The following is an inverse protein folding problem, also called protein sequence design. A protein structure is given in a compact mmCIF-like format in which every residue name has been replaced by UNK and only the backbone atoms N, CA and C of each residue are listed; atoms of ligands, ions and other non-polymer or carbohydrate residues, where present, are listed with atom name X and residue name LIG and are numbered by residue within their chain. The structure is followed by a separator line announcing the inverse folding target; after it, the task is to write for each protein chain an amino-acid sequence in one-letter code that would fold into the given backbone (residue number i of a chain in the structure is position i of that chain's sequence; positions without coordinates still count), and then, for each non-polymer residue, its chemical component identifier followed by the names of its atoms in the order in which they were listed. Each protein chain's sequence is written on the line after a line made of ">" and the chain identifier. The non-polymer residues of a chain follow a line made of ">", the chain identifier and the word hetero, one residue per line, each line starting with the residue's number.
data_IF_561133911040
#
_entry.id   IF_561133911040
#
_cell.length_a   1.000
_cell.length_b   1.000
_cell.length_c   1.000
_cell.angle_alpha   90.00
_cell.angle_beta   90.00
_cell.angle_gamma   90.00
#
_symmetry.space_group_name_H-M   'P 1'
#
loop_
_entity.id
_entity.type
_entity.pdbx_description
1 polymer ?
#
# COMPACT_ATOMS: atom_id res chain seq x y z
N UNK A 1 12.00 -3.55 1.22
CA UNK A 1 13.09 -2.88 1.40
C UNK A 1 14.02 -3.03 2.52
N UNK A 2 13.47 -3.33 3.71
CA UNK A 2 14.42 -3.38 4.89
C UNK A 2 15.28 -4.41 5.22
N UNK A 3 14.47 -5.68 5.18
CA UNK A 3 14.25 -7.04 5.81
C UNK A 3 13.64 -7.89 4.08
N UNK A 4 14.68 -8.87 4.28
CA UNK A 4 14.40 -9.69 3.12
C UNK A 4 13.25 -11.16 3.54
N UNK A 5 14.21 -11.14 4.49
CA UNK A 5 12.71 -12.15 4.97
C UNK A 5 11.90 -11.96 6.11
N UNK A 6 10.82 -10.57 5.64
CA UNK A 6 10.14 -9.88 6.68
C UNK A 6 8.31 -10.66 5.65
N UNK A 7 7.48 -11.38 6.85
CA UNK A 7 6.57 -12.23 6.65
C UNK A 7 5.36 -11.07 6.89
N UNK A 8 4.64 -11.33 6.43
CA UNK A 8 3.01 -10.46 7.17
C UNK A 8 3.01 -10.98 8.31
N UNK A 9 3.36 -10.15 8.97
CA UNK A 9 2.86 -9.63 10.76
C UNK A 9 1.29 -9.37 11.18
N UNK A 10 0.74 -10.27 11.61
CA UNK A 10 -1.17 -10.17 12.07
C UNK A 10 -0.76 -9.12 13.01
N UNK A 11 -1.84 -8.18 13.02
CA UNK A 11 -1.98 -7.49 14.41
C UNK A 11 -2.49 -8.07 15.42
N UNK A 12 -3.07 -9.15 15.27
CA UNK A 12 -3.16 -10.18 16.74
C UNK A 12 -3.18 -11.67 15.64
N UNK A 13 -2.28 -12.61 17.09
CA UNK A 13 -2.36 -13.79 16.48
C UNK A 13 -3.88 -14.13 16.84
N UNK A 14 -4.00 -15.96 16.06
CA UNK A 14 -5.19 -16.66 15.29
C UNK A 14 -6.27 -16.67 17.06
N UNK A 15 -5.61 -17.23 17.49
CA UNK A 15 -6.21 -17.06 19.11
C UNK A 15 -6.69 -15.95 19.62
N UNK A 16 -6.44 -14.51 19.61
CA UNK A 16 -7.50 -13.51 19.58
C UNK A 16 -8.96 -13.85 18.94
N UNK A 17 -9.00 -13.79 17.43
CA UNK A 17 -9.93 -14.49 16.94
C UNK A 17 -11.27 -14.72 17.05
N UNK A 18 -10.35 -16.10 17.43
CA UNK A 18 -11.33 -17.67 17.90
C UNK A 18 -11.75 -16.94 19.26
N UNK A 19 -11.23 -16.51 20.10
CA UNK A 19 -11.49 -16.56 21.33
C UNK A 19 -12.88 -15.38 21.74
N UNK A 20 -12.38 -14.38 20.81
CA UNK A 20 -13.59 -13.32 20.21
C UNK A 20 -14.83 -13.33 19.94
N UNK A 21 -15.00 -14.35 19.68
CA UNK A 21 -16.11 -15.26 18.43
C UNK A 21 -15.75 -14.24 16.73
N UNK A 22 -14.45 -14.10 16.27
CA UNK A 22 -14.97 -13.41 15.34
C UNK A 22 -14.48 -14.35 14.23
N UNK A 23 -15.20 -14.50 13.29
CA UNK A 23 -15.37 -15.51 12.07
C UNK A 23 -13.85 -14.97 11.09
N UNK A 24 -12.67 -15.01 11.25
CA UNK A 24 -11.67 -13.77 10.11
C UNK A 24 -11.62 -14.52 8.63
N UNK A 25 -11.30 -14.41 7.94
CA UNK A 25 -11.53 -15.16 6.35
C UNK A 25 -10.32 -14.41 5.40
N UNK A 26 -9.01 -14.20 5.79
CA UNK A 26 -8.00 -13.38 5.14
C UNK A 26 -8.17 -14.61 3.88
N UNK A 27 -7.95 -13.55 2.80
CA UNK A 27 -7.95 -13.94 1.49
C UNK A 27 -9.35 -13.85 0.93
N UNK A 28 -9.92 -13.99 1.45
CA UNK A 28 -11.26 -13.86 0.84
C UNK A 28 -11.68 -12.57 0.34
N UNK A 29 -12.40 -11.76 -0.74
CA UNK A 29 -12.56 -10.51 -1.43
C UNK A 29 -13.74 -10.23 -1.58
N UNK A 30 -14.47 -9.53 -1.18
CA UNK A 30 -15.66 -9.17 -1.66
C UNK A 30 -15.55 -8.71 -3.07
N UNK A 31 -16.49 -8.82 -4.00
CA UNK A 31 -16.38 -8.36 -5.21
C UNK A 31 -17.90 -7.32 -5.51
N UNK A 32 -18.82 -7.74 -4.72
CA UNK A 32 -19.86 -7.25 -4.80
C UNK A 32 -20.75 -6.66 -3.39
N UNK A 33 -21.47 -5.89 -2.85
CA UNK A 33 -22.61 -5.32 -1.68
C UNK A 33 -23.76 -5.51 -2.70
N UNK A 34 -24.57 -5.83 -2.31
CA UNK A 34 -26.18 -6.26 -2.44
C UNK A 34 -26.63 -5.42 -1.05
N UNK A 35 -26.83 -4.29 -1.09
CA UNK A 35 -27.26 -3.56 0.50
C UNK A 35 -29.04 -3.72 0.15
N UNK A 36 -29.94 -4.05 -0.92
CA UNK A 36 -31.50 -4.73 -0.89
C UNK A 36 -31.56 -5.68 -0.31
N UNK A 37 -30.59 -6.59 -0.58
CA UNK A 37 -31.18 -7.95 -0.20
C UNK A 37 -29.95 -8.42 0.99
N UNK A 38 -29.43 -7.36 1.63
CA UNK A 38 -28.23 -7.29 2.42
C UNK A 38 -26.92 -8.70 2.44
N UNK A 39 -26.69 -8.90 1.11
CA UNK A 39 -25.70 -10.03 1.18
C UNK A 39 -24.35 -9.39 0.15
N UNK A 40 -23.46 -10.11 0.25
CA UNK A 40 -22.07 -9.85 -0.35
C UNK A 40 -21.77 -11.19 -1.06
N UNK A 41 -21.17 -10.67 -1.91
CA UNK A 41 -20.65 -11.66 -3.34
C UNK A 41 -19.24 -11.80 -3.36
N UNK A 42 -18.66 -12.97 -3.08
CA UNK A 42 -17.14 -13.32 -2.63
C UNK A 42 -16.50 -14.05 -3.55
N UNK A 43 -15.44 -13.22 -4.04
CA UNK A 43 -14.28 -13.92 -4.94
C UNK A 43 -14.18 -14.81 -5.05
N UNK A 44 -14.84 -15.98 -4.94
CA UNK A 44 -14.65 -17.50 -4.60
C UNK A 44 -16.46 -17.76 -4.71
N UNK A 45 -16.79 -17.34 -5.50
CA UNK A 45 -18.70 -17.33 -5.70
C UNK A 45 -19.13 -17.40 -4.63
N UNK A 46 -18.91 -17.83 -3.52
CA UNK A 46 -19.58 -17.50 -2.37
C UNK A 46 -20.87 -16.31 -2.31
N UNK A 47 -21.23 -16.78 -1.13
CA UNK A 47 -22.57 -15.34 -0.96
C UNK A 47 -21.91 -14.90 0.62
N UNK A 48 -22.64 -14.14 1.64
CA UNK A 48 -22.48 -13.75 3.08
C UNK A 48 -23.93 -12.70 3.27
N UNK A 49 -24.40 -13.34 4.22
CA UNK A 49 -25.97 -12.45 4.69
C UNK A 49 -25.20 -11.18 5.71
N UNK A 50 -25.88 -10.48 5.81
CA UNK A 50 -25.28 -9.32 7.15
C UNK A 50 -26.73 -8.49 7.55
N UNK A 51 -26.38 -8.15 8.88
CA UNK A 51 -27.63 -7.48 9.58
C UNK A 51 -26.82 -5.47 9.39
N UNK A 52 -25.44 -6.05 9.33
CA UNK A 52 -24.79 -4.62 9.79
C UNK A 52 -23.57 -4.72 8.71
N UNK A 53 -23.30 -3.70 7.65
CA UNK A 53 -22.08 -3.71 6.98
C UNK A 53 -20.85 -2.58 7.57
N UNK A 54 -19.42 -3.05 7.59
CA UNK A 54 -18.76 -2.01 8.02
C UNK A 54 -17.60 -1.83 6.93
N UNK A 55 -17.55 -0.87 5.88
CA UNK A 55 -16.59 -1.07 5.09
C UNK A 55 -15.10 -0.61 5.80
N UNK A 56 -14.31 -0.86 5.66
CA UNK A 56 -13.13 -0.77 6.25
C UNK A 56 -11.98 -1.26 5.34
N UNK A 57 -12.26 -1.40 3.91
CA UNK A 57 -11.61 -1.55 2.50
C UNK A 57 -10.18 -0.44 2.59
N UNK A 58 -9.89 0.51 3.55
CA UNK A 58 -8.48 1.29 2.87
C UNK A 58 -8.66 2.00 1.81
N UNK A 59 -7.62 2.43 1.26
CA UNK A 59 -7.35 3.21 0.41
C UNK A 59 -6.12 2.86 -0.76
N UNK A 60 -6.28 3.31 -1.72
CA UNK A 60 -5.28 2.83 -3.15
C UNK A 60 -4.31 4.24 -3.49
N UNK A 61 -3.07 3.44 -3.92
CA UNK A 61 -1.95 4.70 -4.27
C UNK A 61 -2.78 5.53 -5.63
N UNK A 62 -2.85 6.65 -6.11
CA UNK A 62 -3.32 7.75 -7.18
C UNK A 62 -1.64 7.22 -7.95
N UNK A 63 -2.28 6.17 -9.03
CA UNK A 63 -1.46 6.42 -10.27
C UNK A 63 -1.51 7.42 -11.57
N UNK A 64 -0.78 7.73 -12.11
CA UNK A 64 -0.87 9.35 -12.82
C UNK A 64 -0.80 8.72 -14.08
N UNK A 65 -2.07 9.26 -14.64
CA UNK A 65 -2.50 8.68 -15.96
C UNK A 65 -1.23 9.66 -17.14
N UNK A 66 -0.19 9.33 -17.61
CA UNK A 66 0.61 9.90 -18.60
C UNK A 66 1.37 8.78 -19.60
N UNK A 67 1.69 9.58 -20.19
CA UNK A 67 2.57 8.37 -21.30
C UNK A 67 3.37 7.70 -21.06
N UNK A 68 3.47 6.26 -20.38
CA UNK A 68 4.57 5.00 -19.89
C UNK A 68 4.18 5.38 -18.38
N UNK A 69 3.42 5.26 -18.02
CA UNK A 69 2.75 4.79 -16.16
C UNK A 69 2.47 3.73 -16.62
N UNK A 70 2.47 3.04 -17.22
CA UNK A 70 2.24 1.43 -17.14
C UNK A 70 3.32 0.54 -17.69
N UNK A 71 4.94 1.09 -17.61
CA UNK A 71 5.91 0.71 -18.20
C UNK A 71 6.51 -0.25 -16.86
N UNK A 72 6.97 -1.10 -17.07
CA UNK A 72 7.25 -2.29 -16.11
C UNK A 72 8.36 -1.48 -14.32
N UNK A 73 8.87 -0.55 -14.47
CA UNK A 73 10.00 -0.17 -13.35
C UNK A 73 8.74 1.33 -12.96
N UNK A 74 7.70 1.54 -12.97
CA UNK A 74 6.44 2.58 -12.69
C UNK A 74 5.57 1.88 -11.65
N UNK A 75 6.21 1.99 -10.40
CA UNK A 75 5.44 1.23 -9.47
C UNK A 75 4.86 1.86 -8.37
N UNK A 76 3.99 1.63 -7.53
CA UNK A 76 4.00 2.58 -6.17
C UNK A 76 4.10 1.32 -4.88
N UNK A 77 3.72 2.35 -3.63
CA UNK A 77 3.91 1.51 -2.51
C UNK A 77 2.63 1.59 -1.31
N UNK A 78 2.22 0.76 -1.36
CA UNK A 78 0.75 0.32 -0.57
C UNK A 78 1.30 -1.30 0.44
N UNK A 79 1.19 -1.99 -0.06
CA UNK A 79 1.15 -3.27 0.19
C UNK A 79 2.93 -4.14 0.76
N UNK A 80 3.18 -5.37 1.39
CA UNK A 80 4.11 -5.55 1.63
C UNK A 80 4.69 -6.21 -0.11
N UNK A 81 3.49 -6.29 -0.49
CA UNK A 81 3.94 -7.37 -1.98
C UNK A 81 4.62 -6.32 -2.65
N UNK A 82 4.09 -5.02 -2.97
CA UNK A 82 4.56 -3.50 -3.30
C UNK A 82 6.77 -3.44 -3.02
N UNK A 83 6.60 -3.37 -1.56
CA UNK A 83 7.52 -3.00 -0.60
C UNK A 83 8.47 -4.42 -1.17
N UNK A 84 8.07 -5.39 -1.51
CA UNK A 84 9.01 -6.63 -2.27
C UNK A 84 9.91 -6.15 -3.73
N UNK A 85 8.44 -5.96 -4.45
CA UNK A 85 9.16 -5.20 -5.75
C UNK A 85 9.77 -4.37 -6.02
N UNK A 86 9.72 -3.00 -5.76
CA UNK A 86 10.56 -1.95 -5.62
C UNK A 86 11.87 -2.36 -4.83
N UNK A 87 12.12 -3.37 -3.95
CA UNK A 87 13.73 -4.16 -3.26
C UNK A 87 14.12 -4.65 -5.10
N UNK A 88 13.05 -5.69 -5.45
CA UNK A 88 13.99 -6.43 -6.64
C UNK A 88 14.42 -5.59 -7.40
N UNK A 89 13.57 -4.56 -8.36
CA UNK A 89 13.56 -3.53 -8.99
C UNK A 89 14.92 -2.74 -9.21
N UNK A 90 14.94 -2.25 -7.69
CA UNK A 90 15.93 -0.95 -6.81
C UNK A 90 17.54 -1.85 -6.95
N UNK A 91 17.32 -2.99 -6.93
CA UNK A 91 18.48 -3.95 -6.99
C UNK A 91 19.17 -3.78 -7.92
N UNK A 92 18.57 -4.09 -9.10
CA UNK A 92 18.97 -4.22 -10.44
C UNK A 92 18.83 -2.67 -10.88
N UNK A 93 18.71 -1.48 -10.61
CA UNK A 93 18.81 0.00 -10.63
C UNK A 93 19.55 1.11 -10.04
N UNK A 94 20.89 1.59 -10.53
CA UNK A 94 21.13 2.71 -9.72
C UNK A 94 20.66 4.17 -9.64
N UNK A 95 19.65 4.68 -10.98
CA UNK A 95 19.03 5.83 -10.66
C UNK A 95 17.47 5.51 -9.85
N UNK A 96 17.02 6.21 -8.81
CA UNK A 96 15.61 5.87 -8.61
C UNK A 96 15.04 7.17 -8.86
N UNK A 97 13.47 7.39 -9.43
CA UNK A 97 12.99 9.02 -9.37
C UNK A 97 11.66 9.00 -8.42
N UNK A 98 11.40 9.34 -7.77
CA UNK A 98 10.29 9.09 -6.70
C UNK A 98 9.33 10.09 -6.88
N UNK A 99 7.98 10.36 -7.50
CA UNK A 99 7.18 11.24 -8.42
C UNK A 99 6.21 11.15 -6.39
N UNK A 100 6.66 12.62 -5.58
CA UNK A 100 5.58 13.00 -4.64
C UNK A 100 6.65 12.71 -3.33
N UNK A 101 6.98 14.29 -2.82
CA UNK A 101 7.87 14.54 -1.37
C UNK A 101 6.68 14.65 -0.14
N UNK A 102 5.97 13.64 -0.15
CA UNK A 102 5.31 13.48 0.92
C UNK A 102 6.02 12.86 1.90
N UNK A 103 5.52 11.88 3.18
CA UNK A 103 5.90 10.68 4.20
C UNK A 103 6.73 9.63 3.71
N UNK A 104 5.14 9.41 2.72
CA UNK A 104 5.56 7.89 2.15
C UNK A 104 6.94 8.17 1.05
N UNK A 105 6.96 9.27 0.21
CA UNK A 105 7.85 9.33 -1.05
C UNK A 105 9.36 9.44 -0.17
N UNK A 106 9.65 10.32 0.97
CA UNK A 106 10.64 10.68 1.86
C UNK A 106 11.15 9.51 2.63
N UNK A 107 9.83 8.47 3.32
CA UNK A 107 11.15 7.57 3.70
C UNK A 107 11.58 6.07 2.81
N UNK A 108 10.55 5.73 1.39
CA UNK A 108 11.44 5.11 0.69
C UNK A 108 12.67 5.78 0.00
N UNK A 109 12.31 7.18 -0.58
CA UNK A 109 13.53 7.60 -0.24
C UNK A 109 15.40 7.79 0.14
N UNK A 110 15.09 7.93 1.14
CA UNK A 110 15.96 7.68 2.14
C UNK A 110 15.93 6.40 2.38
N UNK A 111 15.35 5.35 2.10
CA UNK A 111 15.46 3.96 2.20
C UNK A 111 16.32 3.13 1.53
N UNK A 112 16.27 3.80 0.14
CA UNK A 112 16.92 3.80 -1.51
C UNK A 112 17.96 4.66 -1.15
N UNK A 113 18.43 5.46 -0.53
CA UNK A 113 19.46 5.88 -0.58
C UNK A 113 20.38 5.56 0.26
N UNK A 114 20.30 4.89 1.79
CA UNK A 114 20.91 4.18 2.33
C UNK A 114 21.35 2.77 1.44
N UNK A 115 20.00 2.36 0.44
CA UNK A 115 20.76 0.92 -0.35
C UNK A 115 21.61 1.42 -1.33
N UNK A 116 22.29 2.86 -1.09
CA UNK A 116 23.17 2.84 -2.12
C UNK A 116 22.69 3.35 -2.98
N UNK A 117 21.59 3.56 -3.55
CA UNK A 117 20.78 3.94 -4.90
C UNK A 117 21.02 5.34 -5.17
N UNK A 118 21.29 6.19 -6.58
CA UNK A 118 20.80 7.44 -6.46
C UNK A 118 19.56 8.05 -6.68
N UNK A 119 18.92 8.63 -5.71
CA UNK A 119 17.69 8.79 -5.52
C UNK A 119 17.02 10.21 -6.31
N UNK A 120 16.66 10.68 -6.87
CA UNK A 120 15.86 11.89 -7.35
C UNK A 120 14.32 11.98 -6.51
N UNK A 121 14.01 12.88 -5.98
CA UNK A 121 12.16 13.12 -5.91
C UNK A 121 12.13 14.37 -6.53
N UNK A 122 11.03 14.23 -6.80
CA UNK A 122 10.11 15.51 -7.95
C UNK A 122 8.58 15.54 -7.24
N UNK A 123 8.77 17.18 -6.75
CA UNK A 123 7.44 16.72 -5.95
C UNK A 123 7.10 18.35 -6.86
N UNK A 124 5.41 18.54 -7.09
CA UNK A 124 4.64 19.19 -7.68
C UNK A 124 4.49 20.48 -7.00
N UNK A 125 4.57 20.88 -5.86
CA UNK A 125 4.50 21.67 -4.83
C UNK A 125 5.98 22.11 -4.28
N UNK A 126 5.28 23.66 -3.89
CA UNK A 126 7.09 24.44 -3.77
C UNK A 126 7.65 23.70 -2.75
N UNK A 127 7.44 23.08 -1.75
CA UNK A 127 7.61 22.69 -0.47
C UNK A 127 7.83 20.96 -0.02
N UNK A 128 8.84 20.71 0.44
CA UNK A 128 8.26 18.93 1.02
C UNK A 128 7.34 18.91 2.01
N UNK A 129 6.69 17.88 2.13
CA UNK A 129 5.83 17.75 3.11
C UNK A 129 5.05 18.42 3.56
N UNK A 130 4.22 19.43 2.95
CA UNK A 130 4.25 20.74 2.72
C UNK A 130 2.40 21.09 3.56
N UNK A 131 2.01 19.95 3.05
CA UNK A 131 0.83 19.30 3.44
C UNK A 131 0.33 19.08 5.31
N UNK A 132 1.50 18.70 5.75
CA UNK A 132 1.83 17.81 7.02
C UNK A 132 2.47 18.42 8.15
N UNK A 133 3.93 19.33 7.62
CA UNK A 133 4.45 20.11 8.53
C UNK A 133 4.70 21.69 8.54
N UNK A 134 5.42 22.18 9.69
CA UNK A 134 5.31 23.34 9.24
C UNK A 134 6.28 23.74 8.19
N UNK A 135 7.12 25.17 7.94
CA UNK A 135 7.58 25.61 6.72
C UNK A 135 8.73 25.67 6.93
N UNK A 136 9.37 25.98 8.45
CA UNK A 136 10.18 25.67 8.74
C UNK A 136 11.20 24.35 9.38
N UNK A 137 10.40 23.11 8.84
CA UNK A 137 10.84 21.44 8.90
C UNK A 137 11.04 20.96 7.27
N UNK A 138 10.18 21.85 6.17
CA UNK A 138 10.55 21.80 4.94
C UNK A 138 11.72 22.10 3.92
#
# INVERSE_FOLDING_TARGET
>A
IKDQQAKLQPLRGEAFYTGSAIDYRPGVRIDRIDAGRRRLELSDGGTLPFDRLILATGSRPRMLSLPGSELSGVVSLRSLADARLIRELSAQSEDVVILGGGFIGLEIAATLKAAGRKVTVVEAVDRLLGRAVAPILS
#
